data_IF_712406864329
#
_entry.id   IF_712406864329
#
_cell.length_a   1.000
_cell.length_b   1.000
_cell.length_c   1.000
_cell.angle_alpha   90.00
_cell.angle_beta   90.00
_cell.angle_gamma   90.00
#
_symmetry.space_group_name_H-M   'P 1'
#
loop_
_entity.id
_entity.type
_entity.pdbx_description
1 polymer ?
#
# COMPACT_ATOMS: atom_id res chain seq x y z
N UNK A 1 17.55 25.59 18.40
CA UNK A 1 17.64 24.36 19.04
C UNK A 1 17.21 22.99 18.15
N UNK A 2 18.27 22.00 18.14
CA UNK A 2 18.29 21.18 17.86
C UNK A 2 17.28 19.84 18.21
N UNK A 3 15.93 19.56 17.51
CA UNK A 3 15.44 18.64 18.50
C UNK A 3 15.94 17.49 18.49
N UNK A 4 16.92 16.83 18.03
CA UNK A 4 17.56 15.28 18.27
C UNK A 4 18.77 15.87 17.44
N UNK A 5 19.83 14.81 18.04
CA UNK A 5 21.49 14.33 17.04
C UNK A 5 21.05 13.68 16.38
N UNK A 6 21.77 13.75 15.17
CA UNK A 6 22.03 12.43 13.63
C UNK A 6 21.70 11.36 14.26
N UNK A 7 22.61 10.38 14.85
CA UNK A 7 22.30 9.22 15.75
C UNK A 7 21.01 9.08 16.03
N UNK A 8 19.94 9.80 17.03
CA UNK A 8 18.72 9.70 17.71
C UNK A 8 18.02 9.60 16.11
N UNK A 9 17.81 10.26 14.97
CA UNK A 9 17.28 10.38 14.43
C UNK A 9 17.33 9.20 13.51
N UNK A 10 18.54 8.62 13.19
CA UNK A 10 18.63 7.44 12.24
C UNK A 10 18.28 6.54 12.94
N UNK A 11 18.64 6.24 14.50
CA UNK A 11 17.95 5.30 15.62
C UNK A 11 16.04 5.07 15.85
N UNK A 12 15.67 6.56 15.51
CA UNK A 12 14.50 6.47 15.37
C UNK A 12 13.61 6.36 14.27
N UNK A 13 14.72 6.50 13.31
CA UNK A 13 13.51 6.21 11.82
C UNK A 13 14.03 5.34 10.47
N UNK A 14 14.97 4.45 11.38
CA UNK A 14 15.57 3.31 10.16
C UNK A 14 14.99 2.05 10.12
N UNK A 15 14.69 1.69 9.37
CA UNK A 15 13.63 0.65 8.94
C UNK A 15 14.20 -0.16 10.26
N UNK A 16 12.76 -1.11 10.46
CA UNK A 16 12.98 -2.47 11.38
C UNK A 16 11.94 -3.31 10.91
N UNK A 17 12.81 -4.50 10.60
CA UNK A 17 12.11 -5.50 10.52
C UNK A 17 11.59 -6.51 11.66
N UNK A 18 10.32 -6.28 11.99
CA UNK A 18 9.76 -6.56 12.88
C UNK A 18 9.17 -8.52 12.77
N UNK A 19 9.45 -8.93 11.53
CA UNK A 19 9.12 -10.37 11.91
C UNK A 19 7.64 -10.68 11.78
N UNK A 20 6.58 -9.44 11.70
CA UNK A 20 5.50 -9.86 11.57
C UNK A 20 4.73 -10.51 10.68
N UNK A 21 5.54 -10.91 9.31
CA UNK A 21 5.02 -11.78 8.40
C UNK A 21 4.71 -10.22 6.59
N UNK A 22 3.93 -10.94 6.22
CA UNK A 22 3.79 -10.00 4.78
C UNK A 22 3.57 -8.66 5.09
N UNK A 23 2.89 -8.20 6.37
CA UNK A 23 2.21 -6.80 6.32
C UNK A 23 2.92 -6.16 7.64
N UNK A 24 3.48 -5.04 8.04
CA UNK A 24 3.95 -4.16 9.15
C UNK A 24 3.93 -3.17 9.08
N UNK A 25 4.20 -2.27 10.36
CA UNK A 25 3.71 -0.96 10.54
C UNK A 25 5.19 -0.44 10.98
N UNK A 26 5.54 -0.03 9.80
CA UNK A 26 7.24 0.72 10.53
C UNK A 26 6.91 2.66 11.27
N UNK A 27 5.22 2.85 11.09
CA UNK A 27 4.81 3.37 12.08
C UNK A 27 3.56 3.59 11.69
N UNK A 28 2.38 4.61 12.46
CA UNK A 28 0.99 4.53 12.29
C UNK A 28 0.67 4.65 11.09
N UNK A 29 1.45 5.14 10.01
CA UNK A 29 1.01 5.67 8.74
C UNK A 29 2.16 4.88 7.48
N UNK A 30 3.15 4.27 8.03
CA UNK A 30 3.51 3.66 6.75
C UNK A 30 3.42 1.86 6.90
N UNK A 31 2.86 1.22 5.95
CA UNK A 31 3.21 0.19 5.63
C UNK A 31 4.56 -0.37 5.08
N UNK A 32 5.04 -1.24 5.55
CA UNK A 32 6.02 -2.27 4.80
C UNK A 32 5.19 -3.42 4.60
N UNK A 33 5.08 -3.88 3.45
CA UNK A 33 4.92 -4.88 2.62
C UNK A 33 6.32 -5.88 2.62
N UNK A 34 6.75 -7.31 3.01
CA UNK A 34 6.93 -8.43 2.52
C UNK A 34 5.98 -8.87 1.00
N UNK A 35 6.48 -8.35 0.22
CA UNK A 35 6.10 -8.86 -0.93
C UNK A 35 7.09 -10.13 -1.12
N UNK A 36 5.57 -11.25 -1.46
CA UNK A 36 5.83 -12.35 -1.83
C UNK A 36 4.62 -13.25 -2.65
N UNK A 37 4.86 -13.26 -4.59
CA UNK A 37 3.66 -12.93 -5.11
C UNK A 37 2.96 -12.11 -5.28
N UNK A 38 1.55 -11.70 -5.00
CA UNK A 38 0.74 -10.67 -5.16
C UNK A 38 -0.01 -10.20 -4.22
N UNK A 39 0.27 -8.53 -4.80
CA UNK A 39 -0.68 -7.87 -3.58
C UNK A 39 -1.49 -6.32 -4.23
N UNK A 40 -2.95 -6.70 -3.98
CA UNK A 40 -3.72 -5.38 -4.25
C UNK A 40 -3.50 -3.96 -3.57
N UNK A 41 -3.14 -3.06 -4.32
CA UNK A 41 -2.57 -1.48 -3.78
C UNK A 41 -3.38 -0.56 -3.97
N UNK A 42 -4.02 0.19 -2.99
CA UNK A 42 -4.67 1.80 -3.46
C UNK A 42 -3.53 2.60 -4.62
N UNK A 43 -4.14 3.25 -5.55
CA UNK A 43 -3.65 4.15 -6.48
C UNK A 43 -2.47 5.02 -6.14
N UNK A 44 -1.36 5.26 -6.25
CA UNK A 44 -1.06 6.51 -6.04
C UNK A 44 -0.44 6.32 -4.08
N UNK A 45 -0.58 5.20 -3.57
CA UNK A 45 0.19 4.61 -1.98
C UNK A 45 1.21 4.46 -1.66
N UNK A 46 2.05 4.02 -3.29
CA UNK A 46 3.13 3.27 -3.14
C UNK A 46 4.02 4.59 -3.03
N UNK A 47 4.98 4.92 -2.00
CA UNK A 47 5.95 5.49 -1.85
C UNK A 47 7.54 4.57 -2.09
N UNK A 48 7.77 3.49 -2.01
CA UNK A 48 9.02 3.17 -2.68
C UNK A 48 8.90 1.81 -2.51
N UNK A 49 9.90 1.14 -3.56
CA UNK A 49 10.16 -0.18 -3.30
C UNK A 49 11.61 -0.90 -3.27
N UNK A 50 11.68 -2.02 -3.18
CA UNK A 50 13.14 -2.49 -3.35
C UNK A 50 12.63 -4.32 -3.54
N UNK A 51 13.61 -4.65 -4.89
CA UNK A 51 13.76 -5.80 -5.32
C UNK A 51 12.92 -5.71 -6.56
N UNK A 52 12.30 -7.35 -7.37
CA UNK A 52 12.06 -6.99 -7.91
C UNK A 52 10.32 -7.38 -8.30
N UNK A 53 9.65 -6.33 -8.19
CA UNK A 53 8.31 -5.91 -8.16
C UNK A 53 7.87 -5.66 -9.77
N UNK A 54 6.80 -5.95 -10.43
CA UNK A 54 6.04 -5.58 -11.17
C UNK A 54 4.68 -4.24 -10.83
N UNK A 55 4.47 -3.45 -11.27
CA UNK A 55 3.54 -2.92 -11.17
C UNK A 55 2.24 -2.75 -12.27
N UNK A 56 0.88 -3.38 -11.99
CA UNK A 56 -0.21 -2.84 -12.92
C UNK A 56 -1.83 -2.65 -12.43
N UNK A 57 -1.69 -1.42 -13.08
CA UNK A 57 -2.92 -0.66 -12.86
C UNK A 57 -4.23 -1.33 -13.51
N UNK A 58 -5.23 -1.86 -11.92
CA UNK A 58 -6.70 -2.26 -12.61
C UNK A 58 -7.16 -1.14 -13.61
N UNK A 59 -7.61 -1.91 -15.09
CA UNK A 59 -8.15 -1.57 -15.90
C UNK A 59 -7.39 -1.11 -17.30
N UNK A 60 -6.37 -1.65 -17.58
CA UNK A 60 -5.84 -0.72 -19.14
C UNK A 60 -6.07 -2.36 -19.91
N UNK A 61 -6.10 -3.59 -19.35
CA UNK A 61 -6.20 -5.20 -20.05
C UNK A 61 -7.13 -5.66 -19.74
N UNK A 62 -7.87 -6.19 -19.10
CA UNK A 62 -8.33 -6.77 -18.25
C UNK A 62 -10.17 -6.81 -18.69
N UNK A 63 -10.87 -5.58 -18.60
CA UNK A 63 -12.49 -5.06 -19.27
C UNK A 63 -12.12 -3.96 -20.25
N UNK A 64 -12.68 -4.48 -21.29
CA UNK A 64 -12.45 -2.98 -22.50
C UNK A 64 -13.75 -1.75 -22.29
N UNK A 65 -13.03 -0.97 -22.82
CA UNK A 65 -13.24 0.66 -22.72
C UNK A 65 -14.50 0.66 -22.49
N UNK A 66 -15.85 0.15 -22.48
CA UNK A 66 -16.95 0.33 -22.13
C UNK A 66 -17.34 0.26 -20.49
N UNK A 67 -16.44 -0.54 -19.68
CA UNK A 67 -16.69 -0.54 -18.56
C UNK A 67 -15.66 0.95 -17.32
N UNK A 68 -14.71 1.33 -17.93
CA UNK A 68 -13.93 2.20 -17.54
C UNK A 68 -14.97 3.68 -17.94
N UNK A 69 -15.65 3.81 -18.75
CA UNK A 69 -16.81 4.77 -18.75
C UNK A 69 -17.76 4.77 -18.10
N UNK A 70 -18.23 3.61 -17.23
CA UNK A 70 -19.08 3.78 -16.42
C UNK A 70 -18.38 3.98 -14.81
N UNK A 71 -17.56 3.33 -14.37
CA UNK A 71 -16.83 3.76 -13.51
C UNK A 71 -16.52 5.13 -13.18
N UNK A 72 -16.33 6.01 -14.64
CA UNK A 72 -15.74 7.22 -14.62
C UNK A 72 -16.68 8.30 -14.38
N UNK A 73 -17.93 7.89 -14.99
CA UNK A 73 -19.53 8.77 -14.85
C UNK A 73 -20.04 8.83 -13.37
N UNK A 74 -19.53 7.42 -12.56
CA UNK A 74 -20.04 7.52 -10.70
C UNK A 74 -19.15 8.19 -9.93
N UNK A 75 -18.42 8.70 -10.16
CA UNK A 75 -16.48 8.83 -9.29
C UNK A 75 -16.58 7.96 -8.24
N UNK A 76 -17.35 6.65 -8.14
CA UNK A 76 -17.35 6.11 -6.50
C UNK A 76 -16.09 4.74 -7.58
N UNK A 77 -15.04 4.75 -6.24
CA UNK A 77 -13.79 3.60 -7.13
C UNK A 77 -12.91 3.70 -6.63
N UNK A 78 -12.47 3.03 -5.71
CA UNK A 78 -10.80 2.77 -5.35
C UNK A 78 -10.31 2.34 -6.59
N UNK A 79 -9.35 3.49 -7.28
CA UNK A 79 -8.58 2.49 -8.37
C UNK A 79 -7.31 1.57 -7.40
N UNK A 80 -7.39 0.31 -8.10
CA UNK A 80 -6.23 -0.28 -7.29
C UNK A 80 -5.23 -0.66 -8.30
N UNK A 81 -4.09 -0.72 -7.92
CA UNK A 81 -2.27 -1.64 -8.41
C UNK A 81 -2.49 -2.96 -7.99
N UNK A 82 -2.00 -3.65 -9.22
CA UNK A 82 -1.73 -5.00 -8.71
C UNK A 82 -0.14 -4.89 -8.65
N UNK A 83 0.16 -5.40 -7.45
CA UNK A 83 1.93 -5.31 -7.20
C UNK A 83 2.40 -6.85 -7.48
N UNK A 84 3.40 -7.43 -8.15
CA UNK A 84 3.80 -8.55 -8.34
C UNK A 84 4.96 -9.23 -8.09
N UNK A 85 6.17 -10.04 -7.39
CA UNK A 85 6.86 -10.09 -7.83
C UNK A 85 6.76 -10.79 -6.14
N UNK A 86 8.72 -10.15 -6.20
CA UNK A 86 9.47 -10.63 -4.60
C UNK A 86 10.23 -9.35 -4.27
N UNK A 87 10.13 -8.90 -2.85
CA UNK A 87 10.70 -7.59 -2.72
C UNK A 87 9.90 -7.00 -1.35
N UNK A 88 10.47 -5.97 -1.05
CA UNK A 88 9.73 -5.01 -0.38
C UNK A 88 9.08 -3.63 -0.61
N UNK A 89 7.86 -3.37 -0.27
CA UNK A 89 7.83 -2.10 -0.65
C UNK A 89 7.29 -1.28 0.35
N UNK A 90 6.96 0.15 0.36
CA UNK A 90 6.55 0.64 1.58
C UNK A 90 5.14 1.79 0.98
N UNK A 91 4.33 1.74 1.34
CA UNK A 91 3.04 1.94 1.30
C UNK A 91 2.68 3.11 2.63
N UNK A 92 2.00 4.46 1.87
CA UNK A 92 1.15 5.54 2.91
C UNK A 92 0.18 5.87 2.12
N UNK A 93 -0.52 6.97 2.73
CA UNK A 93 -1.85 7.47 1.64
C UNK A 93 -1.79 8.73 2.58
N UNK A 94 -1.40 9.82 2.28
CA UNK A 94 -1.64 10.97 2.29
C UNK A 94 -2.11 11.44 4.27
N UNK A 95 -0.95 10.59 5.17
CA UNK A 95 -0.75 10.78 6.39
C UNK A 95 -1.93 10.06 7.20
N UNK A 96 -2.84 9.45 6.53
CA UNK A 96 -3.71 8.40 7.41
C UNK A 96 -3.64 7.65 8.20
N UNK A 97 -4.07 7.09 9.17
CA UNK A 97 -3.43 6.31 9.68
C UNK A 97 -3.53 4.67 9.59
N UNK A 98 -3.18 3.61 9.20
CA UNK A 98 -3.16 2.14 8.68
C UNK A 98 -3.78 1.68 9.74
N UNK A 99 -4.18 0.25 9.61
CA UNK A 99 -4.55 -0.46 10.57
C UNK A 99 -4.69 -1.94 9.41
N UNK A 100 -3.80 -2.84 9.89
CA UNK A 100 -4.52 -4.45 9.64
C UNK A 100 -5.43 -5.43 10.18
N UNK A 101 -5.71 -5.14 9.31
CA UNK A 101 -6.97 -6.45 9.61
C UNK A 101 -7.56 -7.48 9.00
N UNK A 102 -6.87 -8.56 10.01
CA UNK A 102 -7.65 -10.32 9.71
C UNK A 102 -9.22 -10.66 9.05
N UNK A 103 -9.30 -11.11 7.84
CA UNK A 103 -10.68 -10.99 8.10
C UNK A 103 -10.04 -12.84 8.04
N UNK A 104 -11.29 -13.27 8.84
CA UNK A 104 -11.71 -14.64 9.02
C UNK A 104 -13.04 -15.20 8.38
N UNK A 105 -13.22 -15.15 6.90
CA UNK A 105 -14.55 -15.02 6.21
C UNK A 105 -15.20 -14.14 6.61
N UNK A 106 -15.22 -12.68 6.96
CA UNK A 106 -15.79 -12.09 7.18
C UNK A 106 -15.90 -10.55 6.14
N UNK A 107 -16.89 -10.37 5.52
CA UNK A 107 -16.28 -8.97 4.51
C UNK A 107 -16.93 -7.56 4.91
N UNK A 108 -16.11 -6.47 4.79
CA UNK A 108 -16.41 -5.34 5.32
C UNK A 108 -16.68 -4.50 4.15
N UNK A 109 -17.25 -2.82 4.05
CA UNK A 109 -17.63 -2.00 3.23
C UNK A 109 -16.96 -0.70 3.68
N UNK A 110 -16.19 -0.43 2.85
CA UNK A 110 -15.17 0.74 2.77
C UNK A 110 -15.15 2.13 2.24
N UNK A 111 -15.11 3.24 2.17
CA UNK A 111 -15.00 4.14 1.19
C UNK A 111 -14.04 4.05 0.16
N UNK A 112 -14.58 4.23 -0.97
CA UNK A 112 -12.68 4.13 -1.83
C UNK A 112 -12.00 5.18 -1.96
N UNK A 113 -12.14 6.06 -1.33
CA UNK A 113 -11.61 7.53 -0.88
C UNK A 113 -10.51 7.58 0.12
N UNK A 114 -11.36 6.64 1.29
CA UNK A 114 -10.30 6.64 2.50
C UNK A 114 -9.38 5.41 2.50
#
# INVERSE_FOLDING_TARGET
>A
MSRYSLQEFVAQTAQQDLNQGIFELESDRMLEVNLDGLVWMKMGAMVSYRGQVKFTREGILEHGISNLLKKAVSGEGTKLTKAEGRGKMYLADLGKKISIIQLNGEAICVNGND
#
